data_IF_093874522664
#
_entry.id   IF_093874522664
#
_cell.length_a   1.000
_cell.length_b   1.000
_cell.length_c   1.000
_cell.angle_alpha   90.00
_cell.angle_beta   90.00
_cell.angle_gamma   90.00
#
_symmetry.space_group_name_H-M   'P 1'
#
loop_
_entity.id
_entity.type
_entity.pdbx_description
1 polymer ?
#
# COMPACT_ATOMS: atom_id res chain seq x y z
N UNK A 1 -17.50 3.13 -33.19
CA UNK A 1 -15.88 3.01 -33.75
C UNK A 1 -14.94 4.35 -33.49
N UNK A 2 -14.93 5.22 -34.26
CA UNK A 2 -13.92 6.30 -34.36
C UNK A 2 -13.62 6.72 -32.75
N UNK A 3 -14.76 6.55 -31.67
CA UNK A 3 -14.29 7.20 -30.39
C UNK A 3 -13.28 6.54 -29.54
N UNK A 4 -13.73 4.96 -30.32
CA UNK A 4 -12.93 4.10 -29.13
C UNK A 4 -11.57 3.89 -29.65
N UNK A 5 -10.99 4.39 -30.80
CA UNK A 5 -9.55 4.46 -31.27
C UNK A 5 -9.20 5.68 -31.13
N UNK A 6 -9.89 6.50 -31.08
CA UNK A 6 -9.42 7.83 -30.32
C UNK A 6 -8.76 8.11 -29.00
N UNK A 7 -9.80 7.33 -27.86
CA UNK A 7 -8.99 6.82 -26.44
C UNK A 7 -8.17 5.97 -26.54
N UNK A 8 -7.94 5.20 -27.78
CA UNK A 8 -6.65 4.28 -27.90
C UNK A 8 -5.19 4.86 -27.68
N UNK A 9 -5.21 6.02 -28.56
CA UNK A 9 -4.29 6.82 -29.19
C UNK A 9 -4.09 7.78 -27.45
N UNK A 10 -5.09 8.45 -26.99
CA UNK A 10 -4.78 9.35 -25.94
C UNK A 10 -4.16 9.06 -24.56
N UNK A 11 -4.38 7.25 -24.38
CA UNK A 11 -4.08 6.21 -23.22
C UNK A 11 -2.46 6.01 -23.87
N UNK A 12 -2.30 5.58 -25.33
CA UNK A 12 -1.18 5.13 -25.84
C UNK A 12 -0.48 6.19 -25.36
N UNK A 13 -0.54 7.56 -25.98
CA UNK A 13 0.53 8.23 -25.51
C UNK A 13 0.80 9.47 -24.04
N UNK A 14 -0.67 8.71 -23.73
CA UNK A 14 0.07 9.05 -21.95
C UNK A 14 0.89 8.45 -21.14
N UNK A 15 1.21 6.93 -21.60
CA UNK A 15 2.23 5.94 -21.52
C UNK A 15 3.21 6.06 -21.58
N UNK A 16 3.34 6.58 -23.26
CA UNK A 16 4.53 7.01 -23.72
C UNK A 16 5.10 8.26 -23.19
N UNK A 17 4.28 8.97 -23.01
CA UNK A 17 4.55 10.25 -22.16
C UNK A 17 5.23 10.00 -20.65
N UNK A 18 4.59 9.63 -19.64
CA UNK A 18 4.70 9.29 -18.60
C UNK A 18 5.31 7.98 -18.39
N UNK A 19 5.77 7.36 -19.36
CA UNK A 19 6.97 6.74 -19.31
C UNK A 19 8.22 7.03 -19.26
N UNK A 20 8.26 7.81 -20.47
CA UNK A 20 9.56 8.74 -20.47
C UNK A 20 10.03 9.83 -20.07
N UNK A 21 9.14 10.14 -19.26
CA UNK A 21 9.56 11.36 -18.18
C UNK A 21 9.39 10.06 -16.74
N UNK A 22 9.20 9.17 -16.19
CA UNK A 22 9.70 8.46 -15.34
C UNK A 22 11.29 7.61 -15.47
N UNK A 23 11.40 7.57 -16.75
CA UNK A 23 12.63 7.26 -17.22
C UNK A 23 13.60 7.98 -17.02
N UNK A 24 13.54 8.81 -17.67
CA UNK A 24 14.34 10.48 -17.35
C UNK A 24 14.94 10.86 -16.32
N UNK A 25 13.74 10.94 -15.16
CA UNK A 25 13.66 11.12 -13.85
C UNK A 25 14.88 10.18 -13.16
N UNK A 26 14.17 8.64 -13.52
CA UNK A 26 15.52 7.72 -13.23
C UNK A 26 16.41 7.62 -13.42
N UNK A 27 17.19 7.91 -14.43
CA UNK A 27 18.13 8.03 -15.10
C UNK A 27 19.15 9.25 -14.79
N UNK A 28 18.34 10.42 -14.52
CA UNK A 28 18.98 11.89 -13.87
C UNK A 28 19.08 11.55 -12.76
N UNK A 29 18.48 11.19 -11.96
CA UNK A 29 18.45 11.36 -10.45
C UNK A 29 18.56 9.78 -8.88
N UNK A 30 19.23 10.12 -8.27
CA UNK A 30 19.80 9.03 -7.86
C UNK A 30 18.35 7.93 -7.20
N UNK A 31 17.53 8.00 -8.14
CA UNK A 31 15.97 7.45 -7.49
C UNK A 31 16.30 6.24 -8.01
N UNK A 32 17.07 5.92 -8.81
CA UNK A 32 16.83 4.25 -9.46
C UNK A 32 16.67 3.04 -8.66
N UNK A 33 17.44 2.96 -7.43
CA UNK A 33 17.03 1.86 -6.53
C UNK A 33 15.60 2.06 -6.47
N UNK A 34 14.40 3.22 -6.53
CA UNK A 34 13.19 3.11 -5.74
C UNK A 34 12.76 2.69 -6.73
N UNK A 35 13.37 2.49 -8.41
CA UNK A 35 12.56 1.81 -9.30
C UNK A 35 12.10 0.38 -9.25
N UNK A 36 10.87 -0.57 -10.00
CA UNK A 36 10.96 -1.64 -9.95
C UNK A 36 10.00 -1.77 -8.67
N UNK A 37 9.92 -3.24 -8.42
CA UNK A 37 8.77 -4.10 -7.38
C UNK A 37 9.24 -3.60 -5.47
N UNK A 38 10.92 -3.10 -5.56
CA UNK A 38 10.80 -2.48 -4.10
C UNK A 38 11.70 -3.55 -3.45
N UNK A 39 11.76 -4.76 -4.11
CA UNK A 39 12.16 -6.09 -3.24
C UNK A 39 13.93 -5.75 -2.41
N UNK A 40 14.81 -4.98 -3.19
CA UNK A 40 16.03 -4.71 -2.26
C UNK A 40 16.06 -4.18 -1.05
N UNK A 41 14.76 -3.11 -1.01
CA UNK A 41 14.86 -2.52 -0.16
C UNK A 41 14.13 -3.21 1.29
N UNK A 42 13.00 -4.23 1.03
CA UNK A 42 12.59 -4.65 1.73
C UNK A 42 13.44 -5.31 2.48
N UNK A 43 14.51 -6.38 1.26
CA UNK A 43 15.78 -6.88 2.14
C UNK A 43 16.68 -6.51 2.94
N UNK A 44 17.02 -4.77 2.63
CA UNK A 44 17.60 -4.55 3.33
C UNK A 44 17.12 -4.09 4.49
N UNK A 45 15.72 -3.50 4.65
CA UNK A 45 14.81 -2.93 6.03
C UNK A 45 14.94 -4.17 7.12
N UNK A 46 15.08 -5.53 6.39
CA UNK A 46 14.58 -6.91 7.18
C UNK A 46 15.78 -7.14 8.03
N UNK A 47 17.18 -6.92 7.04
CA UNK A 47 18.11 -7.23 7.41
C UNK A 47 19.02 -5.87 8.46
N UNK A 48 17.97 -5.05 9.07
CA UNK A 48 18.28 -3.98 9.79
C UNK A 48 19.04 -2.77 9.35
N UNK A 49 19.46 -2.58 8.13
CA UNK A 49 19.86 -1.89 7.30
C UNK A 49 19.42 -0.52 7.59
N UNK A 50 20.10 0.70 7.55
CA UNK A 50 19.79 1.50 7.44
C UNK A 50 19.64 2.36 6.76
N UNK A 51 18.10 2.37 5.96
CA UNK A 51 17.43 3.30 5.11
C UNK A 51 17.67 4.45 5.18
N UNK A 52 17.95 5.34 3.93
CA UNK A 52 17.48 6.49 3.94
C UNK A 52 16.05 7.19 4.38
N UNK A 53 16.50 8.16 5.15
CA UNK A 53 14.93 8.14 6.16
C UNK A 53 13.95 9.19 5.05
N UNK A 54 14.09 9.18 3.81
CA UNK A 54 12.77 9.25 2.59
C UNK A 54 13.04 8.53 1.55
N UNK A 55 13.26 7.45 2.13
CA UNK A 55 13.32 6.36 1.37
C UNK A 55 11.47 6.00 1.00
N UNK A 56 11.00 5.85 1.71
CA UNK A 56 9.20 5.71 1.92
C UNK A 56 8.96 6.47 1.08
N UNK A 57 9.39 7.82 1.45
CA UNK A 57 8.49 8.89 0.29
C UNK A 57 8.76 9.04 -1.31
N UNK A 58 10.16 8.64 -1.79
CA UNK A 58 10.55 8.33 -2.75
C UNK A 58 9.91 7.35 -3.67
N UNK A 59 9.77 6.24 -2.83
CA UNK A 59 8.91 5.19 -3.13
C UNK A 59 8.00 5.41 -3.54
N UNK A 60 7.04 5.79 -2.62
CA UNK A 60 5.14 5.88 -2.33
C UNK A 60 5.40 7.35 -3.81
N UNK A 61 6.01 7.93 -3.95
CA UNK A 61 5.92 9.37 -4.95
C UNK A 61 6.07 8.46 -6.62
N UNK A 62 7.44 7.52 -6.72
CA UNK A 62 7.35 7.01 -7.85
C UNK A 62 6.19 6.20 -8.36
N UNK A 63 5.98 5.49 -7.62
CA UNK A 63 4.62 4.40 -7.52
C UNK A 63 3.71 5.03 -8.03
N UNK A 64 3.03 6.39 -7.42
CA UNK A 64 1.83 6.91 -8.05
C UNK A 64 2.37 7.51 -9.30
N UNK A 65 3.26 8.12 -9.29
CA UNK A 65 3.48 8.83 -10.73
C UNK A 65 3.27 7.76 -11.47
N UNK A 66 3.90 6.37 -11.74
CA UNK A 66 3.92 5.14 -12.82
C UNK A 66 2.56 5.21 -13.12
N UNK A 67 1.63 4.46 -11.84
CA UNK A 67 0.21 4.28 -11.73
C UNK A 67 -0.49 5.84 -12.16
N UNK A 68 -0.55 7.08 -12.11
CA UNK A 68 -0.94 8.06 -12.40
C UNK A 68 -0.74 8.43 -14.39
N UNK A 69 0.84 7.41 -14.52
CA UNK A 69 1.04 7.62 -15.95
C UNK A 69 0.62 6.29 -17.08
N UNK A 70 -0.49 5.45 -15.96
CA UNK A 70 -1.38 4.23 -16.34
C UNK A 70 -0.71 3.31 -16.46
N UNK A 71 0.49 2.97 -16.44
CA UNK A 71 1.34 1.74 -16.26
C UNK A 71 0.20 0.73 -15.35
N UNK A 72 0.25 -0.11 -15.64
CA UNK A 72 -0.28 -1.13 -15.06
C UNK A 72 0.72 -2.59 -14.06
N UNK A 73 0.19 -2.28 -12.68
CA UNK A 73 1.71 -3.28 -12.06
C UNK A 73 1.27 -3.86 -10.66
N UNK A 74 1.52 -4.69 -9.94
CA UNK A 74 1.84 -5.00 -8.87
C UNK A 74 1.43 -3.83 -7.68
N UNK A 75 0.44 -4.17 -7.37
CA UNK A 75 0.50 -2.56 -6.32
C UNK A 75 0.96 -2.97 -5.29
N UNK A 76 0.77 -4.40 -4.52
CA UNK A 76 0.98 -4.74 -3.19
C UNK A 76 2.09 -4.66 -2.64
N UNK A 77 3.22 -4.84 -3.49
CA UNK A 77 4.58 -5.22 -3.53
C UNK A 77 5.61 -3.48 -3.22
N UNK A 78 4.76 -2.26 -3.74
CA UNK A 78 5.26 -1.09 -3.52
C UNK A 78 4.89 -0.89 -2.31
N UNK A 79 3.60 -1.24 -2.01
CA UNK A 79 3.03 -1.09 -0.05
C UNK A 79 4.20 -1.49 0.57
N UNK A 80 4.13 -2.86 0.43
CA UNK A 80 5.12 -3.66 1.58
C UNK A 80 6.61 -2.85 1.78
N UNK A 81 7.20 -2.73 0.62
CA UNK A 81 8.57 -1.84 0.61
C UNK A 81 8.22 -0.14 1.19
N UNK A 82 7.08 0.33 0.67
CA UNK A 82 7.17 1.64 1.39
C UNK A 82 7.09 1.37 3.06
N UNK A 83 6.25 0.37 3.68
CA UNK A 83 5.82 0.00 4.85
C UNK A 83 7.15 -0.41 5.27
N UNK A 84 7.74 -1.32 5.16
CA UNK A 84 9.29 -1.79 5.34
C UNK A 84 10.16 -0.35 5.41
N UNK A 85 10.25 0.54 4.58
CA UNK A 85 11.16 1.32 4.82
C UNK A 85 10.18 2.76 5.76
N UNK A 86 9.15 3.00 5.79
CA UNK A 86 8.63 4.31 6.97
C UNK A 86 9.21 3.19 8.44
N UNK A 87 8.84 1.71 8.50
CA UNK A 87 9.25 1.17 9.89
C UNK A 87 10.56 1.21 10.13
N UNK A 88 11.52 0.96 9.28
CA UNK A 88 12.79 1.33 9.72
C UNK A 88 12.95 2.59 10.03
N UNK A 89 12.81 3.70 8.99
CA UNK A 89 12.46 5.06 9.82
C UNK A 89 12.19 5.00 11.04
N UNK A 90 11.27 4.56 11.50
CA UNK A 90 10.36 4.98 12.55
C UNK A 90 11.32 4.20 13.39
N UNK A 91 12.22 2.97 13.47
CA UNK A 91 12.95 2.33 14.06
C UNK A 91 14.10 3.05 14.69
N UNK A 92 14.75 3.94 13.82
CA UNK A 92 16.01 4.79 13.92
C UNK A 92 15.42 6.20 15.12
N UNK A 93 14.48 6.81 14.85
CA UNK A 93 13.80 7.63 15.37
C UNK A 93 13.42 7.22 16.78
N UNK A 94 13.09 5.67 17.38
CA UNK A 94 12.46 5.33 18.27
C UNK A 94 13.95 4.57 19.45
N UNK A 95 14.56 4.41 18.39
CA UNK A 95 15.92 3.74 19.19
C UNK A 95 15.34 2.05 18.90
N UNK A 96 14.60 1.60 18.42
CA UNK A 96 14.33 0.13 18.03
C UNK A 96 14.94 -0.37 17.37
N UNK A 97 14.84 -1.96 17.48
CA UNK A 97 15.60 -2.55 16.32
C UNK A 97 14.46 -2.65 14.93
N UNK A 98 15.67 -2.15 13.84
CA UNK A 98 14.95 -1.88 12.53
C UNK A 98 14.23 -3.14 11.97
N UNK A 99 14.66 -4.46 11.81
CA UNK A 99 14.32 -5.58 11.73
C UNK A 99 13.00 -5.75 11.71
N UNK A 100 12.47 -5.82 13.19
CA UNK A 100 11.18 -6.11 13.64
C UNK A 100 10.12 -5.04 13.21
N UNK A 101 10.89 -3.48 13.70
CA UNK A 101 9.80 -2.34 12.84
C UNK A 101 9.71 -2.59 11.75
N UNK A 102 10.36 -3.02 10.55
CA UNK A 102 10.42 -2.84 9.48
C UNK A 102 9.31 -4.00 9.35
N UNK A 103 9.09 -4.86 9.39
CA UNK A 103 8.32 -5.94 9.61
C UNK A 103 6.89 -5.72 9.76
N UNK A 104 6.92 -5.15 11.15
CA UNK A 104 5.50 -4.11 11.68
C UNK A 104 5.00 -3.23 10.71
N UNK A 105 5.56 -2.21 10.16
CA UNK A 105 5.13 -1.49 9.01
C UNK A 105 5.41 -1.98 7.70
N UNK A 106 5.38 -3.45 7.21
CA UNK A 106 5.12 -3.75 5.81
C UNK A 106 3.50 -4.02 6.20
N UNK A 107 3.41 -4.89 7.57
CA UNK A 107 1.91 -5.54 7.47
C UNK A 107 0.81 -4.31 8.12
N UNK A 108 1.32 -3.05 8.69
CA UNK A 108 0.64 -2.16 8.99
C UNK A 108 -0.30 -1.37 8.22
N UNK A 109 1.22 -1.15 6.61
CA UNK A 109 0.64 -0.26 5.61
C UNK A 109 -0.19 -1.48 4.67
N UNK A 110 0.03 -2.15 4.71
CA UNK A 110 -0.81 -3.46 3.85
C UNK A 110 -1.55 -3.20 4.62
N UNK A 111 -2.39 -3.59 5.78
CA UNK A 111 -3.68 -3.45 6.34
C UNK A 111 -4.46 -2.25 5.90
N UNK A 112 -3.63 -0.96 6.10
CA UNK A 112 -4.46 0.19 5.97
C UNK A 112 -4.66 0.88 4.88
N UNK A 113 -3.48 -0.19 3.63
CA UNK A 113 -4.28 0.09 2.23
C UNK A 113 -5.36 -0.65 1.60
N UNK A 114 -5.16 -2.13 1.78
CA UNK A 114 -6.22 -3.11 1.19
C UNK A 114 -7.45 -3.15 2.21
N UNK A 115 -7.58 -2.30 3.55
CA UNK A 115 -8.57 -2.58 4.11
C UNK A 115 -8.96 -3.72 4.82
N UNK A 116 -7.57 -5.00 4.93
CA UNK A 116 -7.81 -6.50 5.28
C UNK A 116 -6.81 -6.70 6.13
N UNK A 117 -7.13 -6.40 7.83
CA UNK A 117 -6.56 -6.58 8.64
C UNK A 117 -6.00 -8.22 8.72
N UNK A 118 -7.27 -9.01 8.52
CA UNK A 118 -7.30 -10.12 9.04
C UNK A 118 -6.34 -10.99 7.64
N UNK A 119 -6.56 -10.50 6.67
CA UNK A 119 -5.11 -10.82 5.40
C UNK A 119 -4.11 -10.48 5.57
N UNK A 120 -3.78 -9.23 5.98
CA UNK A 120 -2.53 -8.81 6.22
C UNK A 120 -1.32 -9.61 7.73
N UNK A 121 -2.52 -10.04 8.55
CA UNK A 121 -1.97 -10.88 9.80
C UNK A 121 -1.25 -12.23 9.54
N UNK A 122 -2.52 -12.79 8.47
CA UNK A 122 -2.07 -14.03 7.97
C UNK A 122 -0.74 -14.01 7.50
N UNK A 123 -0.46 -12.89 6.12
CA UNK A 123 1.03 -12.51 5.74
C UNK A 123 1.95 -12.45 6.95
N UNK A 124 1.90 -11.38 7.65
CA UNK A 124 2.77 -11.09 8.63
C UNK A 124 3.18 -12.68 9.40
N UNK A 125 2.28 -13.40 9.68
CA UNK A 125 2.29 -14.56 10.49
C UNK A 125 3.50 -15.75 9.17
N UNK A 126 2.66 -15.68 8.15
CA UNK A 126 3.43 -16.49 7.18
C UNK A 126 5.14 -16.13 7.05
N UNK A 127 5.36 -14.57 6.63
CA UNK A 127 6.45 -14.06 6.57
C UNK A 127 7.45 -14.17 7.97
N UNK A 128 7.03 -13.67 8.98
CA UNK A 128 8.07 -13.09 9.71
C UNK A 128 7.88 -13.93 10.96
N UNK A 129 6.73 -15.07 11.47
CA UNK A 129 6.46 -16.28 11.76
C UNK A 129 5.32 -15.68 13.24
N UNK A 130 4.39 -16.78 13.10
CA UNK A 130 3.56 -16.68 14.58
C UNK A 130 3.95 -15.74 15.68
N UNK A 131 5.67 -15.79 16.06
CA UNK A 131 5.90 -15.19 17.52
C UNK A 131 5.36 -13.58 17.08
N UNK A 132 5.57 -12.85 16.29
CA UNK A 132 5.44 -11.54 15.78
C UNK A 132 3.80 -11.69 15.50
N UNK A 133 2.62 -12.30 15.85
CA UNK A 133 0.77 -12.36 15.43
C UNK A 133 0.68 -11.11 16.33
N UNK A 134 0.75 -10.82 17.55
CA UNK A 134 0.56 -10.43 18.88
C UNK A 134 0.97 -9.08 18.76
N UNK A 135 1.76 -8.80 17.77
CA UNK A 135 2.59 -7.31 17.12
C UNK A 135 1.78 -6.76 16.12
N UNK A 136 1.85 -7.70 15.43
CA UNK A 136 1.16 -7.49 13.87
C UNK A 136 -0.34 -7.42 13.82
N UNK A 137 -1.64 -7.96 14.63
CA UNK A 137 -2.20 -7.54 15.20
C UNK A 137 -2.49 -6.28 15.25
N UNK A 138 -2.24 -5.74 16.54
CA UNK A 138 -1.91 -4.93 17.30
C UNK A 138 -1.96 -3.76 16.05
N UNK A 139 -0.99 -3.43 15.08
CA UNK A 139 -0.34 -2.98 13.94
C UNK A 139 -1.22 -2.24 13.09
N UNK A 140 -1.69 -4.13 12.66
CA UNK A 140 -2.64 -4.08 11.83
C UNK A 140 -3.78 -3.17 12.38
N UNK A 141 -4.62 -3.42 13.30
CA UNK A 141 -5.90 -2.76 13.65
C UNK A 141 -5.87 -1.58 14.00
N UNK A 142 -4.83 -1.02 14.33
CA UNK A 142 -4.86 0.70 14.50
C UNK A 142 -4.37 1.13 13.62
N UNK A 143 -3.57 0.69 12.16
CA UNK A 143 -3.54 1.28 11.02
C UNK A 143 -4.93 0.88 9.87
N UNK A 144 -5.51 -0.08 10.01
CA UNK A 144 -6.94 -0.35 9.29
C UNK A 144 -8.00 0.74 10.04
N UNK A 145 -7.82 1.31 11.54
CA UNK A 145 -9.08 2.16 11.96
C UNK A 145 -8.78 3.32 11.80
N UNK A 146 -7.33 3.84 11.13
CA UNK A 146 -7.02 4.98 11.01
C UNK A 146 -7.61 5.42 9.46
N UNK A 147 -7.16 4.75 8.97
CA UNK A 147 -7.73 4.34 6.85
C UNK A 147 -8.90 3.82 6.21
N UNK A 148 -9.48 3.05 7.23
CA UNK A 148 -10.84 2.46 7.06
C UNK A 148 -11.67 3.00 5.98
N UNK A 149 -11.80 4.42 5.19
CA UNK A 149 -12.63 4.92 4.60
C UNK A 149 -11.99 5.11 3.19
N UNK A 150 -10.53 4.60 3.07
CA UNK A 150 -9.91 4.83 2.07
C UNK A 150 -9.04 3.59 1.42
N UNK A 151 -9.05 2.98 0.73
CA UNK A 151 -8.54 1.88 0.28
C UNK A 151 -7.97 1.94 -1.32
N UNK A 152 -7.00 1.22 -1.03
CA UNK A 152 -6.72 0.94 -2.88
C UNK A 152 -7.72 0.10 -3.72
N UNK A 153 -8.82 -1.21 -2.96
CA UNK A 153 -9.11 -1.63 -3.68
C UNK A 153 -10.81 -1.06 -3.92
N UNK A 154 -11.44 0.05 -4.31
CA UNK A 154 -12.73 0.60 -3.82
C UNK A 154 -14.23 -0.54 -3.58
N UNK A 155 -14.02 -1.52 -4.04
CA UNK A 155 -14.83 -2.82 -3.69
C UNK A 155 -14.43 -3.09 -2.09
N UNK A 156 -13.54 -2.43 -1.45
CA UNK A 156 -13.12 -2.88 -0.09
C UNK A 156 -13.16 -1.86 0.86
N UNK A 157 -13.63 -0.36 0.22
CA UNK A 157 -13.92 0.79 1.10
C UNK A 157 -15.37 0.49 1.97
N UNK A 158 -14.87 0.66 3.09
CA UNK A 158 -16.32 -0.12 4.45
C UNK A 158 -16.80 1.85 4.29
N UNK A 159 -17.48 1.86 3.58
CA UNK A 159 -18.74 2.99 3.57
C UNK A 159 -19.74 3.22 5.05
N UNK A 160 -19.63 1.44 5.64
CA UNK A 160 -20.86 0.93 6.48
C UNK A 160 -20.56 1.87 7.93
N UNK A 161 -21.16 3.12 7.95
CA UNK A 161 -20.68 3.53 9.89
C UNK A 161 -21.60 2.75 10.18
N UNK A 162 -21.07 2.60 11.84
CA UNK A 162 -21.67 1.51 13.08
C UNK A 162 -23.42 1.94 12.78
N UNK A 163 -23.49 3.22 13.25
CA UNK A 163 -25.04 3.87 13.16
C UNK A 163 -25.74 3.27 11.89
N UNK A 164 -25.24 3.21 10.61
CA UNK A 164 -25.83 2.40 9.49
C UNK A 164 -25.93 1.10 9.22
N UNK A 165 -24.99 0.47 9.77
CA UNK A 165 -25.03 -0.72 10.05
C UNK A 165 -26.08 -1.07 11.13
N UNK A 166 -26.03 -0.74 12.40
CA UNK A 166 -27.07 -0.51 13.26
C UNK A 166 -28.66 -0.14 12.46
N UNK A 167 -29.12 0.60 11.99
CA UNK A 167 -29.85 1.05 11.61
C UNK A 167 -30.28 0.01 10.26
N UNK A 168 -29.51 -0.38 9.00
CA UNK A 168 -30.30 -1.56 8.65
C UNK A 168 -30.35 -2.69 9.02
N UNK A 169 -29.84 -3.35 10.12
CA UNK A 169 -29.80 -4.52 11.27
C UNK A 169 -31.60 -4.32 11.68
N UNK A 170 -31.11 -3.09 12.03
CA UNK A 170 -32.80 -2.39 12.46
C UNK A 170 -34.44 -2.22 11.39
N UNK A 171 -33.82 -2.13 10.13
CA UNK A 171 -34.51 -2.32 9.02
C UNK A 171 -35.07 -3.64 9.09
N UNK A 172 -36.57 -3.87 9.79
CA UNK A 172 -37.16 -4.79 8.94
C UNK A 172 -37.65 -5.11 8.12
N UNK A 173 -37.53 -6.22 7.36
CA UNK A 173 -37.89 -6.23 6.11
C UNK A 173 -39.50 -5.72 5.67
N UNK A 174 -39.59 -4.73 4.98
CA UNK A 174 -41.05 -4.44 4.31
C UNK A 174 -41.28 -5.61 3.41
N UNK A 175 -42.64 -5.94 4.69
CA UNK A 175 -44.01 -6.62 3.56
C UNK A 175 -43.81 -6.62 1.72
N UNK A 176 -43.12 -7.23 0.99
CA UNK A 176 -43.37 -7.27 -0.44
C UNK A 176 -44.92 -7.25 -0.50
N UNK A 177 -45.57 -6.00 -0.64
CA UNK A 177 -46.58 -5.87 -1.36
C UNK A 177 -46.64 -6.20 -3.22
N UNK A 178 -46.94 -8.07 -3.16
CA UNK A 178 -47.49 -8.21 -5.02
C UNK A 178 -48.17 -7.69 -5.57
#
# INVERSE_FOLDING_TARGET
MRRAVSRLESVLLAIVVGGSAVSMLLGFTDLSPYGGTGALQIDAALAGEALPPAAFLAKAALTLLVLAAGFKGGEIMPVLCIGACLGSTFAVSAGLDGASTAALGMVALFAACSNCPLCSLVLGAELFGVSALPACALVALVAFACSYRCSLYQSAVIAWTPAGMLRALLRRPSTVQR
#
